data_IF_439669020824
#
_entry.id   IF_439669020824
#
_cell.length_a   1.000
_cell.length_b   1.000
_cell.length_c   1.000
_cell.angle_alpha   90.00
_cell.angle_beta   90.00
_cell.angle_gamma   90.00
#
_symmetry.space_group_name_H-M   'P 1'
#
loop_
_entity.id
_entity.type
_entity.pdbx_description
1 polymer ?
#
# COMPACT_ATOMS: atom_id res chain seq x y z
N UNK A 1 -32.47 -14.92 21.93
CA UNK A 1 -33.49 -13.95 22.22
C UNK A 1 -32.72 -13.25 22.94
N UNK A 2 -32.38 -11.84 22.81
CA UNK A 2 -31.29 -11.80 24.37
C UNK A 2 -32.13 -11.31 25.11
N UNK A 3 -31.18 -11.70 26.69
CA UNK A 3 -32.41 -11.32 27.40
C UNK A 3 -32.01 -10.29 27.96
N UNK A 4 -33.18 -9.32 28.41
CA UNK A 4 -32.62 -7.67 28.46
C UNK A 4 -32.38 -7.59 30.00
N UNK A 5 -31.40 -6.90 30.22
CA UNK A 5 -31.12 -6.68 31.47
C UNK A 5 -32.25 -6.23 32.81
N UNK A 6 -31.99 -6.41 33.49
CA UNK A 6 -33.16 -6.15 34.85
C UNK A 6 -32.60 -4.90 35.78
N UNK A 7 -33.22 -3.87 35.52
CA UNK A 7 -32.84 -2.88 37.15
C UNK A 7 -31.36 -2.77 38.01
N UNK A 8 -32.17 -4.44 38.51
CA UNK A 8 -31.12 -4.95 39.94
C UNK A 8 -29.77 -5.31 39.01
N UNK A 9 -29.69 -6.26 38.13
CA UNK A 9 -28.73 -6.39 37.28
C UNK A 9 -27.36 -5.03 36.62
N UNK A 10 -28.73 -4.35 35.83
CA UNK A 10 -27.75 -3.16 35.56
C UNK A 10 -27.02 -2.36 37.03
N UNK A 11 -27.92 -2.12 38.42
CA UNK A 11 -27.49 -1.64 39.01
C UNK A 11 -26.11 -2.14 39.79
N UNK A 12 -26.00 -3.30 39.69
CA UNK A 12 -24.95 -4.85 40.13
C UNK A 12 -23.89 -4.08 39.14
N UNK A 13 -24.15 -4.06 37.84
CA UNK A 13 -23.08 -3.87 36.60
C UNK A 13 -22.38 -2.85 36.81
N UNK A 14 -23.55 -1.42 37.06
CA UNK A 14 -22.66 -0.08 37.24
C UNK A 14 -21.85 0.21 38.51
N UNK A 15 -21.94 -0.75 39.86
CA UNK A 15 -21.04 -0.68 41.13
C UNK A 15 -19.89 -1.48 40.26
N UNK A 16 -20.14 -2.60 39.79
CA UNK A 16 -19.17 -3.56 39.55
C UNK A 16 -17.91 -2.66 38.11
N UNK A 17 -18.51 -1.19 37.54
CA UNK A 17 -17.72 -1.11 36.75
C UNK A 17 -17.40 0.16 37.47
N UNK A 18 -17.99 0.87 38.22
CA UNK A 18 -17.08 1.82 39.33
C UNK A 18 -16.09 1.64 39.75
N UNK A 19 -16.29 0.37 40.41
CA UNK A 19 -15.25 -0.70 41.24
C UNK A 19 -13.79 -0.32 40.31
N UNK A 20 -13.89 -1.33 38.84
CA UNK A 20 -12.87 -1.36 37.89
C UNK A 20 -12.26 0.09 37.71
N UNK A 21 -12.99 1.13 37.39
CA UNK A 21 -12.60 2.42 37.48
C UNK A 21 -11.83 3.02 39.03
N UNK A 22 -12.07 2.90 39.55
CA UNK A 22 -11.70 3.26 41.03
C UNK A 22 -10.04 2.85 41.45
N UNK A 23 -10.20 1.46 40.39
CA UNK A 23 -8.76 0.60 40.49
C UNK A 23 -7.99 1.03 39.60
N UNK A 24 -8.80 1.63 38.33
CA UNK A 24 -8.23 1.93 37.00
C UNK A 24 -7.87 1.05 36.12
N UNK A 25 -8.14 -0.11 36.32
CA UNK A 25 -8.34 -1.27 35.53
C UNK A 25 -8.23 -1.15 34.19
N UNK A 26 -7.85 -1.62 32.77
CA UNK A 26 -7.47 -1.39 31.67
C UNK A 26 -8.91 -1.86 31.51
N UNK A 27 -9.57 -2.96 31.90
CA UNK A 27 -10.90 -3.21 31.29
C UNK A 27 -11.99 -2.27 31.21
N UNK A 28 -11.65 -1.71 32.18
CA UNK A 28 -12.84 -0.41 32.62
C UNK A 28 -13.40 0.69 31.69
N UNK A 29 -12.45 1.16 30.74
CA UNK A 29 -12.68 1.53 29.47
C UNK A 29 -13.94 1.29 28.70
N UNK A 30 -13.54 -0.16 27.93
CA UNK A 30 -14.41 -1.00 26.92
C UNK A 30 -15.45 -1.02 27.44
N UNK A 31 -15.79 -2.22 28.77
CA UNK A 31 -16.15 -2.56 29.31
C UNK A 31 -17.60 -1.54 29.79
N UNK A 32 -17.52 -0.07 30.04
CA UNK A 32 -18.38 1.37 30.76
C UNK A 32 -18.97 2.21 29.15
N UNK A 33 -17.53 2.07 27.86
CA UNK A 33 -18.39 2.19 27.07
C UNK A 33 -19.32 1.39 26.07
N UNK A 34 -19.15 0.12 26.14
CA UNK A 34 -20.04 -0.86 25.76
C UNK A 34 -21.45 -0.39 26.71
N UNK A 35 -21.55 -0.50 27.84
CA UNK A 35 -22.65 -0.61 28.73
C UNK A 35 -23.87 0.60 28.39
N UNK A 36 -22.59 1.64 28.64
CA UNK A 36 -23.13 3.67 27.89
C UNK A 36 -24.23 3.58 26.35
N UNK A 37 -23.30 2.23 25.75
CA UNK A 37 -24.47 2.30 24.20
C UNK A 37 -25.01 1.76 23.55
N UNK A 38 -24.88 0.35 24.35
CA UNK A 38 -26.04 -1.05 24.06
C UNK A 38 -27.56 -0.61 25.13
N UNK A 39 -27.57 -0.01 26.06
CA UNK A 39 -28.66 -0.09 26.70
C UNK A 39 -29.06 1.74 26.83
N UNK A 40 -30.31 1.77 27.38
CA UNK A 40 -30.90 2.87 28.00
C UNK A 40 -30.95 3.00 28.82
N UNK A 41 -29.93 3.74 30.00
CA UNK A 41 -29.69 3.80 31.23
C UNK A 41 -30.80 4.39 32.09
N UNK A 42 -31.86 4.85 31.25
CA UNK A 42 -33.19 5.57 32.37
C UNK A 42 -34.37 4.56 32.15
N UNK A 43 -34.69 3.93 31.04
CA UNK A 43 -34.95 2.63 30.88
C UNK A 43 -34.54 1.34 32.14
N UNK A 44 -33.16 0.96 32.08
CA UNK A 44 -32.82 0.41 33.15
C UNK A 44 -32.99 0.98 34.50
N UNK A 45 -33.39 2.39 34.97
CA UNK A 45 -33.87 2.92 35.94
C UNK A 45 -32.50 3.26 36.72
N UNK A 46 -31.21 3.73 36.45
CA UNK A 46 -30.50 4.05 36.76
C UNK A 46 -30.60 5.50 37.24
N UNK A 47 -30.38 6.02 38.39
CA UNK A 47 -30.64 7.72 38.55
C UNK A 47 -29.52 8.78 37.74
N UNK A 48 -30.05 9.63 37.83
CA UNK A 48 -29.37 11.03 37.04
C UNK A 48 -27.81 10.91 37.57
N UNK A 49 -27.43 10.69 38.92
CA UNK A 49 -26.43 11.03 39.58
C UNK A 49 -25.39 9.71 39.21
N UNK A 50 -26.07 8.14 39.70
CA UNK A 50 -25.45 7.34 38.81
C UNK A 50 -24.78 7.24 37.01
N UNK A 51 -25.50 7.72 36.81
CA UNK A 51 -25.37 7.51 35.13
C UNK A 51 -24.53 8.79 34.88
N UNK A 52 -24.49 10.14 35.51
CA UNK A 52 -23.03 11.14 35.68
C UNK A 52 -22.16 10.19 36.23
N UNK A 53 -22.15 9.82 37.02
CA UNK A 53 -21.20 9.20 37.43
C UNK A 53 -19.76 8.48 36.66
N UNK A 54 -20.66 7.54 36.01
CA UNK A 54 -20.46 6.38 35.19
C UNK A 54 -19.76 7.18 34.08
N UNK A 55 -20.67 8.16 33.24
CA UNK A 55 -20.27 8.95 32.24
C UNK A 55 -18.64 9.96 32.15
N UNK A 56 -18.50 10.30 33.49
CA UNK A 56 -17.39 10.78 33.89
C UNK A 56 -15.95 10.04 33.88
N UNK A 57 -16.66 8.90 35.06
CA UNK A 57 -15.24 8.09 34.88
C UNK A 57 -14.79 7.47 33.75
N UNK A 58 -16.14 7.20 32.48
CA UNK A 58 -15.46 6.70 31.40
C UNK A 58 -15.24 7.76 30.46
N UNK A 59 -15.15 9.16 30.63
CA UNK A 59 -14.46 10.28 29.94
C UNK A 59 -12.94 10.52 30.62
N UNK A 60 -12.86 9.94 32.09
CA UNK A 60 -11.61 10.03 31.95
C UNK A 60 -10.44 8.93 31.91
N UNK A 61 -10.73 8.34 31.77
CA UNK A 61 -10.25 6.98 30.91
C UNK A 61 -9.83 6.89 29.61
N UNK A 62 -10.30 7.98 28.71
CA UNK A 62 -10.11 8.40 27.25
C UNK A 62 -8.98 9.68 27.30
N UNK A 63 -8.51 9.60 28.86
CA UNK A 63 -7.96 11.34 28.59
C UNK A 63 -6.44 10.95 28.03
N UNK A 64 -5.92 10.02 28.06
CA UNK A 64 -4.61 9.84 27.61
C UNK A 64 -4.17 10.07 26.07
N UNK A 65 -4.81 9.37 25.50
CA UNK A 65 -5.38 9.46 23.55
C UNK A 65 -5.92 10.38 23.08
N UNK A 66 -5.20 11.41 21.93
CA UNK A 66 -6.58 12.48 21.29
C UNK A 66 -7.23 11.26 19.91
N UNK A 67 -7.05 10.47 19.89
CA UNK A 67 -7.52 9.79 18.82
C UNK A 67 -8.85 9.12 19.36
N UNK A 68 -9.38 9.07 21.04
CA UNK A 68 -10.22 8.71 21.63
C UNK A 68 -11.10 10.23 22.20
N UNK A 69 -10.42 11.19 21.67
CA UNK A 69 -11.50 12.06 21.85
C UNK A 69 -12.63 12.16 21.70
N UNK A 70 -13.12 12.07 20.50
CA UNK A 70 -14.52 11.72 20.18
C UNK A 70 -15.26 11.05 21.40
N UNK A 71 -14.78 9.99 21.49
CA UNK A 71 -15.54 8.97 22.62
C UNK A 71 -15.99 9.83 23.82
N UNK A 72 -14.78 10.66 24.23
CA UNK A 72 -14.37 11.81 25.25
C UNK A 72 -15.51 12.63 25.74
N UNK A 73 -15.97 13.30 24.34
CA UNK A 73 -16.52 14.64 24.19
C UNK A 73 -17.80 14.22 24.34
N UNK A 74 -18.35 13.15 23.31
CA UNK A 74 -19.61 11.91 23.57
C UNK A 74 -20.68 11.84 25.45
N UNK A 75 -18.90 11.58 25.66
CA UNK A 75 -19.67 10.81 27.27
C UNK A 75 -19.49 12.48 28.05
N UNK A 76 -18.57 13.72 27.92
CA UNK A 76 -18.67 14.57 28.80
C UNK A 76 -20.03 15.48 28.54
N UNK A 77 -20.55 15.73 26.83
CA UNK A 77 -21.71 16.54 26.30
C UNK A 77 -23.45 15.78 26.40
N UNK A 78 -23.41 14.19 27.00
CA UNK A 78 -24.01 13.42 27.84
C UNK A 78 -24.34 13.62 28.99
N UNK A 79 -23.27 14.00 29.86
CA UNK A 79 -22.94 13.94 31.26
C UNK A 79 -23.57 15.40 31.30
N UNK A 80 -22.71 16.35 30.62
CA UNK A 80 -23.33 17.72 30.45
C UNK A 80 -25.01 18.02 30.72
N UNK A 81 -25.62 17.19 29.72
CA UNK A 81 -27.00 17.47 29.44
C UNK A 81 -27.97 16.50 30.45
N UNK A 82 -27.40 16.01 31.58
CA UNK A 82 -27.50 15.42 32.41
C UNK A 82 -27.62 16.01 33.89
N UNK A 83 -26.34 16.87 34.20
CA UNK A 83 -26.23 17.48 35.25
C UNK A 83 -27.53 18.22 36.35
N UNK A 84 -27.91 18.95 35.62
CA UNK A 84 -29.24 20.02 36.16
C UNK A 84 -30.26 18.91 37.04
N UNK A 85 -30.15 17.71 36.21
CA UNK A 85 -30.81 16.42 37.30
C UNK A 85 -30.44 15.73 37.97
N UNK A 86 -29.52 16.73 39.06
CA UNK A 86 -28.49 15.48 40.01
C UNK A 86 -28.27 16.06 40.83
N UNK A 87 -27.95 15.85 42.10
CA UNK A 87 -27.26 16.87 43.23
C UNK A 87 -25.87 17.47 42.62
N UNK A 88 -25.87 17.34 42.00
CA UNK A 88 -24.18 17.92 41.28
C UNK A 88 -24.56 19.44 40.97
N UNK A 89 -25.51 19.68 40.05
CA UNK A 89 -26.38 21.28 39.74
C UNK A 89 -25.84 22.08 40.53
N UNK A 90 -25.60 23.12 40.17
CA UNK A 90 -24.79 23.92 40.74
C UNK A 90 -23.45 24.24 41.57
N UNK A 91 -22.93 23.02 41.53
CA UNK A 91 -21.71 22.74 42.19
C UNK A 91 -20.48 22.85 41.42
N UNK A 92 -19.05 23.00 42.13
CA UNK A 92 -17.82 23.58 40.94
C UNK A 92 -17.53 22.18 39.83
N UNK A 93 -18.41 20.70 40.22
CA UNK A 93 -18.13 19.54 38.54
C UNK A 93 -18.86 20.55 38.30
N UNK A 94 -19.95 21.24 38.14
CA UNK A 94 -20.19 21.54 36.22
C UNK A 94 -19.48 22.43 35.74
N UNK A 95 -18.95 23.43 36.05
CA UNK A 95 -17.84 24.30 35.82
C UNK A 95 -16.43 23.48 35.32
N UNK A 96 -16.25 22.14 35.87
CA UNK A 96 -15.13 21.66 35.11
C UNK A 96 -15.83 20.57 33.89
N UNK A 97 -16.85 20.07 34.00
CA UNK A 97 -17.61 19.32 32.86
C UNK A 97 -17.43 20.15 31.48
N UNK A 98 -17.72 21.50 31.74
CA UNK A 98 -17.66 22.33 30.55
C UNK A 98 -16.32 22.64 30.43
N UNK A 99 -15.45 22.97 31.88
CA UNK A 99 -14.30 23.16 30.92
C UNK A 99 -13.45 22.15 30.31
N UNK A 100 -13.11 21.12 30.63
CA UNK A 100 -12.66 19.69 30.53
C UNK A 100 -13.46 19.52 28.48
N UNK A 101 -14.58 20.26 28.55
CA UNK A 101 -15.43 20.03 27.34
C UNK A 101 -14.80 20.71 26.44
N UNK A 102 -14.40 21.89 26.27
CA UNK A 102 -13.66 22.75 25.76
C UNK A 102 -12.30 22.69 25.86
N UNK A 103 -11.40 22.06 26.57
CA UNK A 103 -10.63 21.36 26.54
C UNK A 103 -9.99 20.12 25.63
N UNK A 104 -10.73 19.22 25.94
CA UNK A 104 -11.05 18.18 24.72
C UNK A 104 -11.30 18.51 23.38
N UNK A 105 -12.25 19.52 23.53
CA UNK A 105 -12.74 19.74 22.06
C UNK A 105 -11.16 20.41 21.28
N UNK A 106 -10.78 21.55 22.12
CA UNK A 106 -9.66 22.01 21.43
C UNK A 106 -8.56 21.04 21.00
N UNK A 107 -8.43 20.42 22.04
CA UNK A 107 -7.07 19.76 21.99
C UNK A 107 -7.23 18.52 20.53
N UNK A 108 -8.66 17.89 20.14
CA UNK A 108 -8.65 17.52 19.21
C UNK A 108 -8.90 18.08 17.89
N UNK A 109 -9.46 18.92 18.20
CA UNK A 109 -8.55 19.83 16.56
C UNK A 109 -7.84 20.84 16.59
N UNK A 110 -6.57 20.26 17.50
CA UNK A 110 -5.55 20.57 17.00
C UNK A 110 -4.88 19.29 16.78
N UNK A 111 -5.64 18.17 16.90
CA UNK A 111 -4.78 17.10 16.62
C UNK A 111 -5.20 16.34 15.29
N UNK A 112 -6.38 16.71 14.83
CA UNK A 112 -6.91 16.96 13.37
C UNK A 112 -5.93 17.77 12.68
N UNK A 113 -4.98 19.39 13.06
CA UNK A 113 -5.06 20.11 12.50
C UNK A 113 -3.35 19.13 12.18
N UNK A 114 -2.79 18.61 13.20
CA UNK A 114 -1.27 18.14 13.19
C UNK A 114 -1.57 16.98 12.31
N UNK A 115 -2.69 16.38 12.11
CA UNK A 115 -2.52 14.77 11.15
C UNK A 115 -3.24 15.27 10.38
N UNK A 116 -3.83 16.07 9.59
CA UNK A 116 -4.36 16.35 8.32
C UNK A 116 -3.10 17.14 7.52
N UNK A 117 -2.71 16.84 7.10
CA UNK A 117 -1.66 17.22 5.75
C UNK A 117 -2.52 18.58 5.21
N UNK A 118 -2.11 19.52 5.17
CA UNK A 118 -3.14 21.14 4.88
C UNK A 118 -2.22 20.42 3.24
N UNK A 119 -4.16 20.08 3.07
CA UNK A 119 -3.78 20.00 1.20
C UNK A 119 -4.32 21.48 1.06
N UNK A 120 -3.67 21.48 -0.02
CA UNK A 120 -3.87 23.11 -0.57
C UNK A 120 -5.41 22.61 -1.79
N UNK A 121 -6.52 23.25 -1.05
CA UNK A 121 -7.32 23.27 -1.35
C UNK A 121 -7.82 24.20 -3.35
N UNK A 122 -6.63 24.56 -3.54
CA UNK A 122 -6.62 25.36 -4.48
C UNK A 122 -5.34 25.23 -5.48
N UNK A 123 -4.80 24.10 -5.44
CA UNK A 123 -3.32 23.74 -5.90
C UNK A 123 -4.30 22.24 -7.06
N UNK A 124 -3.84 22.22 -8.13
CA UNK A 124 -3.89 21.59 -9.10
C UNK A 124 -3.00 20.51 -8.40
N UNK A 125 -3.48 19.25 -8.38
CA UNK A 125 -2.88 18.27 -8.55
C UNK A 125 -1.47 17.96 -8.94
N UNK A 126 -0.24 17.41 -8.52
CA UNK A 126 0.74 17.15 -9.42
C UNK A 126 0.33 16.31 -10.13
N UNK A 127 0.32 15.89 -11.49
CA UNK A 127 0.09 14.11 -12.25
C UNK A 127 1.51 14.00 -12.69
N UNK A 128 1.44 12.47 -12.43
CA UNK A 128 2.49 11.50 -12.46
C UNK A 128 1.66 11.11 -14.05
N UNK A 129 1.78 10.90 -15.32
CA UNK A 129 1.50 10.15 -16.32
C UNK A 129 1.97 8.98 -16.75
N UNK A 130 1.22 8.07 -17.08
CA UNK A 130 1.64 6.66 -16.94
C UNK A 130 1.59 6.38 -18.63
N UNK A 131 2.27 6.15 -19.53
CA UNK A 131 2.46 5.43 -20.75
C UNK A 131 2.68 4.29 -20.48
N UNK A 132 2.27 3.09 -21.42
CA UNK A 132 2.09 2.03 -21.59
C UNK A 132 1.73 1.35 -22.72
N UNK A 133 1.91 0.04 -22.61
CA UNK A 133 1.33 -0.87 -24.18
C UNK A 133 0.00 -1.80 -22.94
N UNK A 134 0.03 -1.37 -21.68
CA UNK A 134 -1.03 -2.10 -21.28
C UNK A 134 -1.56 -1.06 -20.21
N UNK A 135 -2.05 0.23 -20.28
CA UNK A 135 -1.87 1.35 -19.40
C UNK A 135 -3.37 0.69 -18.25
N UNK A 136 -4.59 0.43 -18.68
CA UNK A 136 -5.56 0.00 -17.55
C UNK A 136 -4.94 -0.99 -16.71
N UNK A 137 -4.28 -2.28 -16.92
CA UNK A 137 -3.60 -2.87 -16.19
C UNK A 137 -2.75 -2.30 -15.06
N UNK A 138 -1.74 -1.46 -15.55
CA UNK A 138 -0.84 -1.03 -14.70
C UNK A 138 -1.35 0.51 -13.85
N UNK A 139 -2.45 0.86 -14.24
CA UNK A 139 -3.18 2.16 -13.38
C UNK A 139 -4.14 1.70 -12.90
N UNK A 140 -4.82 0.60 -12.83
CA UNK A 140 -6.59 0.50 -12.22
C UNK A 140 -6.00 -0.99 -11.39
N UNK A 141 -6.19 -2.65 -12.53
CA UNK A 141 -6.15 -4.07 -11.96
C UNK A 141 -4.93 -3.84 -11.10
N UNK A 142 -3.48 -3.92 -11.39
CA UNK A 142 -2.18 -3.99 -10.61
C UNK A 142 -2.55 -3.51 -9.95
N UNK A 143 -3.09 -2.21 -9.16
CA UNK A 143 -3.19 -1.33 -8.18
C UNK A 143 -3.98 -1.62 -6.71
N UNK A 144 -5.25 -2.52 -7.38
CA UNK A 144 -6.42 -3.06 -7.24
C UNK A 144 -5.65 -4.52 -5.87
N UNK A 145 -4.83 -5.11 -7.41
CA UNK A 145 -4.34 -6.89 -6.83
C UNK A 145 -3.36 -6.14 -5.61
N UNK A 146 -2.28 -5.38 -5.83
CA UNK A 146 -1.79 -4.55 -4.42
C UNK A 146 -1.90 -4.37 -3.48
N UNK A 147 -3.37 -3.78 -3.49
CA UNK A 147 -3.57 -3.56 -2.31
C UNK A 147 -4.36 -4.59 -1.68
N UNK A 148 -4.78 -5.25 -2.54
CA UNK A 148 -5.35 -6.77 -2.02
C UNK A 148 -4.24 -7.74 -1.33
N UNK A 149 -3.17 -7.83 -2.33
CA UNK A 149 -2.07 -8.29 -1.72
C UNK A 149 -1.22 -7.93 -0.43
N UNK A 150 -1.16 -6.75 0.01
CA UNK A 150 -0.77 -6.37 1.13
C UNK A 150 -1.77 -6.07 2.41
N UNK A 151 -2.79 -6.16 1.76
CA UNK A 151 -3.88 -6.57 2.79
C UNK A 151 -4.10 -7.91 3.42
N UNK A 152 -3.72 -8.98 2.67
CA UNK A 152 -3.84 -10.42 2.93
C UNK A 152 -2.67 -11.01 3.37
N UNK A 153 -1.40 -10.31 2.62
CA UNK A 153 -0.19 -10.78 3.27
C UNK A 153 -0.02 -10.71 4.69
N UNK A 154 -0.46 -9.34 5.66
CA UNK A 154 -0.36 -8.69 6.80
C UNK A 154 -1.47 -8.87 7.00
N UNK A 155 -2.29 -10.03 7.04
CA UNK A 155 -3.74 -10.33 8.03
C UNK A 155 -4.02 -9.99 9.50
N UNK A 156 -4.75 -8.54 8.72
CA UNK A 156 -5.06 -7.64 10.48
C UNK A 156 -6.23 -7.99 10.65
N UNK A 157 -6.20 -9.29 11.23
CA UNK A 157 -7.02 -10.72 11.54
C UNK A 157 -8.28 -8.83 13.07
N UNK A 158 -9.61 -9.37 13.33
CA UNK A 158 -9.96 -8.83 14.46
C UNK A 158 -9.49 -8.80 15.19
N UNK A 159 -8.75 -9.88 15.84
CA UNK A 159 -8.04 -10.25 17.15
C UNK A 159 -6.76 -9.19 17.45
N UNK A 160 -6.22 -9.53 16.30
CA UNK A 160 -4.77 -8.67 16.41
C UNK A 160 -5.02 -7.47 16.27
N UNK A 161 -6.13 -7.08 15.66
CA UNK A 161 -6.79 -5.22 15.88
C UNK A 161 -7.19 -4.97 17.22
N UNK A 162 -8.10 -5.84 17.98
CA UNK A 162 -7.93 -5.70 19.81
C UNK A 162 -7.29 -5.77 20.47
N UNK A 163 -6.19 -6.63 19.89
CA UNK A 163 -4.91 -6.89 20.66
C UNK A 163 -3.93 -5.49 20.49
N UNK A 164 -3.94 -4.96 19.45
CA UNK A 164 -3.06 -3.43 18.97
C UNK A 164 -3.87 -2.57 19.98
N UNK A 165 -4.90 -2.36 19.56
CA UNK A 165 -5.99 -1.00 20.56
C UNK A 165 -6.27 -1.24 21.52
N UNK A 166 -5.63 -2.34 22.07
CA UNK A 166 -6.69 -3.16 23.60
C UNK A 166 -8.60 -2.14 24.11
N UNK A 167 -8.53 -3.07 22.71
CA UNK A 167 -10.36 -2.44 22.87
C UNK A 167 -11.30 -4.11 22.99
N UNK A 168 -11.98 -4.30 24.03
CA UNK A 168 -12.84 -5.43 24.26
C UNK A 168 -12.65 -5.65 25.43
N UNK A 169 -13.00 -6.82 26.01
CA UNK A 169 -12.91 -7.53 27.29
C UNK A 169 -11.33 -7.58 27.76
N UNK A 170 -11.27 -7.79 29.18
CA UNK A 170 -10.16 -7.51 29.65
C UNK A 170 -9.34 -8.43 29.25
N UNK A 171 -8.19 -8.15 28.99
CA UNK A 171 -7.01 -8.51 28.44
C UNK A 171 -6.06 -9.79 29.08
N UNK A 172 -5.68 -10.77 29.14
CA UNK A 172 -4.67 -11.35 30.32
C UNK A 172 -3.29 -11.60 29.21
N UNK A 173 -2.32 -11.68 30.33
CA UNK A 173 -0.94 -12.19 30.05
C UNK A 173 -0.79 -13.43 29.53
N UNK A 174 -0.76 -13.51 27.94
CA UNK A 174 -0.49 -14.69 27.21
C UNK A 174 0.47 -14.14 26.56
N UNK A 175 2.27 -14.18 26.48
CA UNK A 175 3.22 -13.53 26.02
C UNK A 175 3.07 -15.26 24.99
N UNK A 176 2.77 -16.00 25.20
CA UNK A 176 2.99 -17.49 23.76
C UNK A 176 1.38 -17.41 23.32
N UNK A 177 0.68 -16.40 23.14
CA UNK A 177 -0.38 -16.11 21.96
C UNK A 177 0.47 -15.21 21.31
N UNK A 178 0.75 -16.22 20.04
CA UNK A 178 1.35 -15.40 18.63
C UNK A 178 0.04 -14.41 17.85
N UNK A 179 -1.08 -14.98 18.18
CA UNK A 179 -1.95 -14.01 18.01
C UNK A 179 -2.24 -12.71 18.04
N UNK A 180 -1.52 -12.57 19.31
CA UNK A 180 -2.24 -10.71 19.99
C UNK A 180 -0.41 -10.50 20.11
N UNK A 181 0.05 -10.61 19.59
CA UNK A 181 1.41 -10.09 19.37
C UNK A 181 1.25 -8.64 18.61
N UNK A 182 1.94 -7.46 18.76
CA UNK A 182 1.50 -6.44 18.21
C UNK A 182 2.79 -6.39 17.17
N UNK A 183 3.83 -6.41 17.68
CA UNK A 183 5.04 -6.75 16.47
C UNK A 183 4.31 -7.50 15.35
N UNK A 184 4.02 -7.27 14.10
CA UNK A 184 4.25 -7.86 12.87
C UNK A 184 4.17 -6.70 12.12
N UNK A 185 4.26 -7.68 10.71
CA UNK A 185 4.88 -6.90 9.65
C UNK A 185 2.95 -5.82 9.36
N UNK A 186 3.11 -4.62 8.82
CA UNK A 186 1.92 -4.07 8.51
C UNK A 186 0.70 -3.95 9.54
N UNK A 187 1.53 -3.91 11.08
CA UNK A 187 0.87 -3.57 12.51
C UNK A 187 0.58 -2.14 12.41
N UNK A 188 1.50 -1.35 12.06
CA UNK A 188 1.74 0.08 11.81
C UNK A 188 1.17 1.04 10.62
N UNK A 189 0.01 1.32 10.82
CA UNK A 189 -0.82 1.70 9.80
C UNK A 189 0.00 3.05 8.61
N UNK A 190 0.34 3.63 9.23
CA UNK A 190 1.59 4.35 8.57
C UNK A 190 2.11 3.67 7.57
N UNK A 191 2.88 2.68 7.55
CA UNK A 191 3.87 1.80 6.72
C UNK A 191 2.63 0.95 5.92
N UNK A 192 1.42 0.40 6.39
CA UNK A 192 0.53 0.12 5.67
C UNK A 192 0.05 0.49 4.26
N UNK A 193 -0.49 2.15 5.00
CA UNK A 193 -0.87 3.41 3.98
C UNK A 193 0.04 3.24 2.73
N UNK A 194 1.28 3.06 3.41
CA UNK A 194 2.78 3.66 2.22
C UNK A 194 2.52 2.24 1.55
N UNK A 195 2.42 0.85 2.06
CA UNK A 195 2.34 -0.22 0.72
C UNK A 195 0.75 0.19 0.28
N UNK A 196 0.12 0.07 0.59
CA UNK A 196 -1.31 0.04 0.03
C UNK A 196 -2.08 1.19 -1.00
N UNK A 197 -1.27 2.26 -0.75
CA UNK A 197 -1.28 3.13 -1.85
C UNK A 197 -0.23 4.11 -2.47
N UNK A 198 1.16 3.00 -2.04
CA UNK A 198 1.49 3.54 -3.39
C UNK A 198 1.15 2.99 -4.84
N UNK A 199 2.50 3.05 -5.74
CA UNK A 199 2.22 2.87 -6.97
C UNK A 199 2.82 1.68 -7.46
N UNK A 200 1.98 0.45 -7.58
CA UNK A 200 3.48 -1.03 -7.72
C UNK A 200 3.18 -1.26 -9.34
N UNK A 201 4.58 -1.86 -9.20
CA UNK A 201 5.05 -2.69 -11.11
C UNK A 201 4.74 -4.07 -10.37
N UNK A 202 3.92 -4.62 -11.77
CA UNK A 202 3.57 -6.50 -11.10
C UNK A 202 3.41 -6.58 -12.49
N UNK A 203 3.62 -7.82 -12.99
CA UNK A 203 3.67 -9.17 -13.87
C UNK A 203 2.35 -9.68 -14.04
N UNK A 204 1.71 -9.62 -15.30
CA UNK A 204 0.01 -10.48 -15.12
C UNK A 204 0.65 -11.79 -15.45
N UNK A 205 2.09 -12.37 -15.40
CA UNK A 205 2.59 -13.51 -15.52
C UNK A 205 3.28 -13.87 -15.03
N UNK A 206 3.82 -15.34 -14.59
CA UNK A 206 4.73 -15.48 -13.92
C UNK A 206 6.17 -15.42 -14.43
N UNK A 207 7.28 -14.56 -14.18
CA UNK A 207 8.84 -14.52 -14.37
C UNK A 207 9.87 -15.08 -13.85
N UNK A 208 10.14 -16.17 -14.09
CA UNK A 208 11.68 -17.20 -13.58
C UNK A 208 12.38 -16.79 -14.42
N UNK A 209 13.30 -16.99 -12.68
CA UNK A 209 15.06 -16.48 -13.04
C UNK A 209 15.73 -17.80 -12.78
N UNK A 210 16.44 -18.30 -13.83
CA UNK A 210 16.96 -20.03 -13.04
C UNK A 210 18.75 -19.71 -14.00
N UNK A 211 19.63 -20.35 -13.11
CA UNK A 211 21.40 -20.21 -13.16
C UNK A 211 21.17 -21.73 -14.20
N UNK A 212 19.98 -22.46 -14.32
CA UNK A 212 19.89 -24.19 -15.02
C UNK A 212 19.06 -23.53 -15.85
N UNK A 213 18.74 -24.54 -17.34
CA UNK A 213 18.06 -24.53 -18.08
C UNK A 213 16.80 -25.34 -17.86
N UNK A 214 16.60 -25.90 -16.74
CA UNK A 214 15.58 -26.64 -16.21
C UNK A 214 14.32 -26.24 -16.26
N UNK A 215 13.65 -26.62 -16.47
CA UNK A 215 12.26 -26.59 -16.02
C UNK A 215 12.01 -24.88 -16.52
N UNK A 216 11.92 -24.50 -18.06
CA UNK A 216 11.38 -23.49 -18.37
C UNK A 216 10.04 -22.95 -18.29
N UNK A 217 9.55 -21.93 -17.98
CA UNK A 217 7.90 -21.44 -18.71
C UNK A 217 7.88 -21.83 -19.74
N UNK A 218 6.59 -21.78 -19.66
CA UNK A 218 5.67 -22.23 -21.32
C UNK A 218 6.20 -21.07 -22.51
N UNK A 219 6.25 -20.00 -22.24
CA UNK A 219 5.86 -18.53 -23.20
C UNK A 219 7.14 -18.55 -24.09
N UNK A 220 8.31 -19.08 -23.25
CA UNK A 220 9.73 -18.85 -23.87
C UNK A 220 11.23 -18.72 -22.77
N UNK A 221 12.29 -18.79 -23.73
CA UNK A 221 13.60 -18.29 -22.50
C UNK A 221 14.47 -17.49 -23.39
N UNK A 222 14.85 -16.70 -22.44
CA UNK A 222 16.32 -15.66 -22.66
C UNK A 222 17.03 -16.07 -22.02
N UNK A 223 18.73 -16.18 -22.70
CA UNK A 223 20.17 -16.35 -22.07
C UNK A 223 20.54 -15.43 -21.94
N UNK A 224 21.45 -15.20 -20.75
CA UNK A 224 22.27 -13.88 -20.83
C UNK A 224 23.23 -14.58 -19.92
N UNK A 225 24.99 -14.15 -20.55
CA UNK A 225 25.99 -14.66 -19.55
C UNK A 225 26.01 -13.06 -18.98
N UNK A 226 26.28 -12.99 -17.42
CA UNK A 226 26.14 -12.15 -16.67
C UNK A 226 27.15 -12.40 -15.78
N UNK A 227 28.14 -11.61 -15.41
CA UNK A 227 28.91 -11.45 -14.30
C UNK A 227 29.11 -9.52 -13.41
N UNK A 228 29.92 -9.32 -12.84
CA UNK A 228 29.86 -7.71 -11.94
C UNK A 228 31.00 -7.43 -13.71
N UNK A 229 30.28 -5.97 -14.02
CA UNK A 229 31.07 -5.58 -14.42
C UNK A 229 30.46 -5.81 -16.10
N UNK A 230 30.21 -7.22 -16.41
CA UNK A 230 29.78 -7.49 -17.84
C UNK A 230 28.68 -8.63 -18.46
N UNK A 231 27.87 -8.13 -19.15
CA UNK A 231 26.54 -8.71 -19.65
C UNK A 231 26.30 -9.13 -21.06
N UNK A 232 26.07 -10.28 -21.27
CA UNK A 232 25.62 -10.47 -23.19
C UNK A 232 24.82 -11.51 -22.99
N UNK A 233 23.77 -11.27 -23.96
CA UNK A 233 22.88 -11.77 -24.43
C UNK A 233 23.28 -13.11 -25.44
N UNK A 234 23.01 -14.28 -25.19
CA UNK A 234 22.91 -15.36 -25.48
C UNK A 234 21.94 -16.17 -25.81
N UNK A 235 21.74 -17.46 -27.16
CA UNK A 235 20.71 -17.90 -27.31
C UNK A 235 21.56 -19.34 -27.67
N UNK A 236 20.60 -20.89 -27.01
CA UNK A 236 21.01 -21.61 -27.81
C UNK A 236 20.19 -22.00 -29.09
N UNK A 237 21.15 -22.39 -29.91
CA UNK A 237 21.40 -23.17 -31.23
C UNK A 237 21.84 -24.60 -31.27
N UNK A 238 20.92 -25.74 -32.01
CA UNK A 238 21.52 -26.78 -32.35
C UNK A 238 22.84 -27.38 -31.50
N UNK A 239 22.30 -27.27 -30.54
CA UNK A 239 23.01 -27.61 -29.08
C UNK A 239 24.32 -26.89 -28.16
N UNK A 240 24.28 -25.97 -29.00
CA UNK A 240 25.55 -25.03 -28.59
C UNK A 240 24.99 -23.61 -28.05
N UNK A 241 25.61 -22.89 -27.45
CA UNK A 241 25.14 -20.98 -26.79
C UNK A 241 25.87 -20.55 -27.64
N UNK A 242 25.03 -19.76 -28.14
CA UNK A 242 25.74 -18.94 -29.47
C UNK A 242 25.32 -17.54 -28.97
N UNK A 243 26.42 -16.19 -29.45
CA UNK A 243 25.71 -14.89 -29.67
C UNK A 243 24.62 -15.20 -30.34
N UNK A 244 23.16 -13.89 -29.41
CA UNK A 244 22.13 -13.80 -29.58
C UNK A 244 22.22 -12.63 -31.01
N UNK A 245 23.15 -11.72 -31.09
CA UNK A 245 23.59 -10.68 -32.32
C UNK A 245 24.13 -10.91 -33.54
N UNK A 246 25.61 -12.10 -33.15
CA UNK A 246 26.19 -12.09 -34.32
C UNK A 246 26.19 -13.64 -34.89
N UNK A 247 25.62 -14.64 -33.89
CA UNK A 247 25.26 -16.17 -33.91
C UNK A 247 26.71 -16.87 -33.85
N UNK A 248 27.33 -16.71 -33.44
CA UNK A 248 29.00 -16.61 -32.91
C UNK A 248 29.23 -18.00 -32.19
N UNK A 249 29.51 -19.26 -32.26
CA UNK A 249 29.23 -19.92 -31.11
C UNK A 249 30.70 -19.62 -29.80
N UNK A 250 29.73 -19.60 -28.40
CA UNK A 250 30.59 -19.27 -27.38
C UNK A 250 30.59 -20.60 -26.81
N UNK A 251 31.94 -20.52 -26.43
CA UNK A 251 33.22 -21.79 -25.44
C UNK A 251 32.35 -21.80 -24.26
N UNK A 252 30.93 -21.48 -23.77
CA UNK A 252 30.60 -21.31 -22.06
C UNK A 252 29.79 -22.78 -22.35
N UNK A 253 30.54 -23.65 -21.13
CA UNK A 253 29.29 -24.52 -20.56
C UNK A 253 27.93 -24.17 -20.32
N UNK A 254 26.80 -25.04 -20.48
CA UNK A 254 25.53 -24.91 -19.54
C UNK A 254 25.52 -24.51 -18.25
N UNK A 255 26.33 -24.98 -17.47
CA UNK A 255 25.89 -25.42 -16.05
C UNK A 255 27.09 -24.13 -15.57
N UNK A 256 27.79 -22.82 -16.67
CA UNK A 256 28.02 -21.79 -16.45
C UNK A 256 27.60 -21.50 -15.10
N UNK A 257 28.25 -20.86 -13.79
CA UNK A 257 27.42 -20.04 -12.77
C UNK A 257 27.03 -18.98 -13.43
N UNK A 258 27.41 -17.96 -14.14
CA UNK A 258 27.15 -17.07 -14.77
C UNK A 258 26.60 -16.85 -15.52
N UNK A 259 25.47 -18.10 -16.24
CA UNK A 259 24.60 -17.68 -17.14
C UNK A 259 23.55 -17.74 -15.96
N UNK A 260 22.35 -16.81 -16.64
CA UNK A 260 21.01 -16.77 -16.42
C UNK A 260 20.04 -17.02 -17.20
N UNK A 261 19.37 -17.82 -17.15
CA UNK A 261 17.99 -18.62 -18.09
C UNK A 261 17.02 -17.11 -17.56
N UNK A 262 15.84 -16.74 -18.13
CA UNK A 262 14.98 -16.00 -18.06
C UNK A 262 13.23 -16.82 -18.91
N UNK A 263 12.24 -17.39 -18.01
CA UNK A 263 11.51 -17.39 -18.75
C UNK A 263 10.17 -17.17 -18.28
N UNK A 264 8.81 -17.15 -18.61
CA UNK A 264 7.89 -16.69 -18.39
C UNK A 264 6.70 -17.95 -18.71
N UNK A 265 5.68 -17.55 -17.75
CA UNK A 265 4.69 -18.17 -18.42
C UNK A 265 3.34 -17.30 -19.57
N UNK A 266 2.72 -17.87 -19.70
CA UNK A 266 1.15 -17.44 -20.18
C UNK A 266 0.61 -16.26 -19.12
N UNK A 267 -0.50 -15.54 -19.70
CA UNK A 267 -0.94 -14.33 -18.90
C UNK A 267 -1.93 -15.42 -17.99
N UNK A 268 -1.58 -14.99 -16.69
CA UNK A 268 -2.27 -15.67 -15.53
C UNK A 268 -3.57 -15.02 -15.12
N UNK A 269 -3.38 -13.51 -14.84
CA UNK A 269 -4.46 -12.51 -14.49
C UNK A 269 -5.79 -12.51 -15.49
N UNK A 270 -6.92 -12.81 -15.27
CA UNK A 270 -7.99 -13.19 -15.79
C UNK A 270 -8.65 -11.59 -16.57
N UNK A 271 -8.18 -10.15 -15.66
CA UNK A 271 -8.56 -9.06 -16.00
C UNK A 271 -8.00 -8.58 -17.18
N UNK A 272 -6.18 -9.22 -17.41
CA UNK A 272 -5.68 -8.58 -18.24
C UNK A 272 -6.13 -8.30 -19.87
N UNK A 273 -6.27 -7.33 -20.27
CA UNK A 273 -6.04 -6.90 -21.58
C UNK A 273 -5.13 -6.20 -22.47
N UNK A 274 -4.31 -6.84 -23.39
CA UNK A 274 -3.17 -6.26 -24.19
C UNK A 274 -3.47 -6.01 -25.93
N UNK A 275 -3.55 -4.82 -26.37
CA UNK A 275 -3.83 -4.67 -27.66
C UNK A 275 -2.52 -3.72 -28.33
N UNK A 276 -1.89 -4.51 -28.07
CA UNK A 276 -0.06 -4.45 -28.55
C UNK A 276 0.22 -4.96 -29.98
N UNK A 277 0.98 -4.89 -30.51
CA UNK A 277 0.90 -5.60 -32.38
C UNK A 277 1.57 -7.03 -31.65
N UNK A 278 0.52 -7.68 -32.21
CA UNK A 278 0.61 -9.59 -31.75
C UNK A 278 1.99 -10.34 -32.23
N UNK A 279 2.58 -10.50 -31.57
CA UNK A 279 4.06 -10.81 -32.33
C UNK A 279 3.71 -12.32 -33.11
N UNK A 280 3.36 -12.35 -33.86
CA UNK A 280 3.39 -13.62 -34.68
C UNK A 280 2.14 -14.19 -34.72
N UNK A 281 1.87 -15.18 -35.14
CA UNK A 281 0.51 -16.59 -34.58
C UNK A 281 0.79 -17.09 -33.12
N UNK A 282 1.52 -16.39 -32.44
CA UNK A 282 1.10 -16.89 -30.84
C UNK A 282 -0.34 -16.25 -30.25
N UNK A 283 -0.52 -17.31 -29.99
CA UNK A 283 -1.76 -17.08 -28.79
C UNK A 283 -1.65 -16.19 -28.21
N UNK A 284 -2.67 -15.23 -27.76
CA UNK A 284 -2.90 -13.82 -26.84
C UNK A 284 -2.29 -14.25 -25.80
N UNK A 285 -2.54 -15.18 -24.79
CA UNK A 285 -2.11 -15.24 -24.03
C UNK A 285 -0.35 -15.12 -23.77
N UNK A 286 0.33 -15.35 -24.88
CA UNK A 286 1.27 -16.04 -24.78
C UNK A 286 2.32 -14.15 -25.38
N UNK A 287 1.32 -13.10 -26.13
CA UNK A 287 1.38 -11.64 -26.91
C UNK A 287 2.91 -11.13 -25.79
N UNK A 288 2.07 -10.86 -24.81
CA UNK A 288 2.57 -9.70 -23.92
C UNK A 288 3.85 -10.47 -23.16
N UNK A 289 3.69 -11.80 -22.46
CA UNK A 289 5.00 -12.35 -22.14
C UNK A 289 6.21 -12.21 -23.23
N UNK A 290 5.82 -12.49 -24.22
CA UNK A 290 6.78 -12.63 -25.36
C UNK A 290 7.52 -10.77 -25.40
N UNK A 291 6.26 -9.87 -25.96
CA UNK A 291 6.82 -8.78 -25.99
C UNK A 291 7.86 -8.28 -24.65
N UNK A 292 7.30 -9.17 -23.32
CA UNK A 292 8.75 -8.27 -22.33
C UNK A 292 9.81 -8.88 -22.19
N UNK A 293 9.82 -10.72 -22.68
CA UNK A 293 11.19 -11.07 -23.34
C UNK A 293 11.72 -11.14 -24.40
N UNK A 294 11.07 -10.30 -25.18
CA UNK A 294 12.06 -9.93 -26.30
C UNK A 294 12.68 -8.56 -26.08
N UNK A 295 12.27 -7.99 -24.90
CA UNK A 295 12.69 -6.60 -24.42
C UNK A 295 13.70 -6.73 -22.92
N UNK A 296 13.93 -7.78 -22.85
CA UNK A 296 15.09 -8.50 -21.82
C UNK A 296 16.34 -7.20 -22.03
N UNK A 297 17.13 -6.74 -21.13
CA UNK A 297 18.45 -6.38 -21.18
C UNK A 297 19.31 -7.16 -20.17
N UNK A 298 20.84 -6.37 -19.61
CA UNK A 298 21.07 -6.95 -18.92
C UNK A 298 21.91 -5.97 -18.55
N UNK A 299 22.76 -5.61 -16.89
CA UNK A 299 23.17 -4.76 -16.79
C UNK A 299 24.21 -5.69 -15.26
N UNK A 300 25.43 -6.34 -15.74
CA UNK A 300 26.03 -7.04 -14.84
C UNK A 300 25.33 -8.53 -14.64
N UNK A 301 25.31 -7.99 -13.34
CA UNK A 301 24.25 -8.83 -12.97
C UNK A 301 23.10 -8.88 -12.63
N UNK A 302 22.57 -8.03 -12.92
CA UNK A 302 20.81 -7.49 -13.33
C UNK A 302 20.41 -7.76 -14.22
N UNK A 303 19.55 -8.31 -14.67
CA UNK A 303 18.52 -8.64 -15.75
C UNK A 303 17.30 -7.09 -15.88
N UNK A 304 17.69 -6.46 -16.72
CA UNK A 304 16.72 -5.76 -16.83
C UNK A 304 15.12 -6.00 -17.66
N UNK A 305 14.56 -5.62 -16.96
CA UNK A 305 12.71 -6.09 -17.34
C UNK A 305 12.67 -5.29 -18.06
N UNK A 306 11.96 -5.12 -19.18
CA UNK A 306 11.15 -3.59 -20.21
C UNK A 306 9.86 -3.94 -19.57
N UNK A 307 9.18 -3.31 -19.00
CA UNK A 307 7.56 -3.45 -18.67
C UNK A 307 6.51 -2.26 -20.05
N UNK A 308 7.83 -1.69 -21.27
CA UNK A 308 7.52 -0.39 -21.42
C UNK A 308 6.24 0.10 -20.72
N UNK A 309 6.73 0.62 -19.66
CA UNK A 309 6.26 2.09 -18.88
C UNK A 309 7.12 2.98 -18.73
N UNK A 310 6.53 4.20 -19.63
CA UNK A 310 6.87 5.57 -19.33
C UNK A 310 6.32 5.86 -17.94
N UNK A 311 7.17 6.58 -17.33
CA UNK A 311 6.26 7.36 -16.36
C UNK A 311 7.37 9.01 -16.70
N UNK A 312 6.10 9.67 -16.66
CA UNK A 312 6.08 11.61 -16.93
C UNK A 312 5.59 12.25 -15.98
N UNK A 313 6.55 13.53 -15.19
CA UNK A 313 6.47 14.09 -14.38
C UNK A 313 6.90 15.20 -14.39
N UNK A 314 6.46 16.34 -13.81
CA UNK A 314 7.53 17.72 -13.52
C UNK A 314 8.46 17.34 -12.90
N UNK A 315 10.14 17.35 -13.74
CA UNK A 315 11.18 17.00 -12.57
C UNK A 315 11.52 18.51 -11.74
N UNK A 316 10.55 19.14 -12.21
CA UNK A 316 11.15 20.24 -10.90
C UNK A 316 9.91 20.70 -9.90
N UNK A 317 9.15 19.68 -9.82
CA UNK A 317 8.60 19.72 -8.58
C UNK A 317 8.25 17.64 -8.07
N UNK A 318 8.71 17.35 -8.65
CA UNK A 318 8.47 15.73 -7.90
C UNK A 318 9.99 15.07 -8.87
N UNK A 319 10.37 14.41 -7.24
CA UNK A 319 11.22 13.14 -7.88
C UNK A 319 11.09 11.90 -7.23
N UNK A 320 10.87 10.61 -8.08
CA UNK A 320 10.29 9.77 -8.04
C UNK A 320 11.10 7.90 -7.92
N UNK A 321 11.26 7.92 -6.09
CA UNK A 321 12.01 6.80 -5.76
C UNK A 321 11.29 5.51 -6.43
N UNK A 322 12.53 4.99 -6.88
CA UNK A 322 11.88 3.40 -8.02
C UNK A 322 12.66 2.75 -6.23
N UNK A 323 11.73 1.23 -6.08
CA UNK A 323 12.09 0.85 -5.19
C UNK A 323 11.66 -0.69 -4.99
N UNK A 324 12.76 -1.82 -5.19
CA UNK A 324 12.05 -3.38 -5.45
C UNK A 324 11.38 -3.23 -4.24
N UNK A 325 10.47 -4.56 -4.34
CA UNK A 325 9.25 -4.73 -2.83
C UNK A 325 10.47 -5.21 -2.31
N UNK A 326 10.34 -5.61 -1.19
CA UNK A 326 11.04 -6.53 0.06
C UNK A 326 10.59 -7.57 -0.03
N UNK A 327 9.31 -8.52 -0.85
CA UNK A 327 9.34 -9.45 -0.81
C UNK A 327 9.61 -10.35 -1.74
N UNK A 328 10.56 -9.76 -2.77
CA UNK A 328 11.66 -10.08 -3.50
C UNK A 328 12.85 -11.03 -2.48
N UNK A 329 13.00 -10.14 -1.69
CA UNK A 329 14.05 -10.99 -0.83
C UNK A 329 13.65 -12.94 -0.21
N UNK A 330 12.12 -12.96 -0.05
CA UNK A 330 12.07 -13.76 0.20
C UNK A 330 11.91 -15.29 -0.91
N UNK A 331 11.45 -14.45 -2.06
CA UNK A 331 11.91 -15.19 -3.51
C UNK A 331 13.04 -15.32 -3.84
N UNK A 332 14.20 -15.26 -3.14
CA UNK A 332 15.72 -15.15 -3.08
C UNK A 332 16.15 -14.42 -4.29
N UNK A 333 15.42 -13.33 -4.52
CA UNK A 333 15.55 -12.44 -5.25
C UNK A 333 15.78 -10.73 -4.99
N UNK A 334 17.32 -10.11 -5.98
CA UNK A 334 17.59 -8.55 -4.66
C UNK A 334 17.21 -8.07 -6.27
N UNK A 335 16.79 -6.48 -6.16
CA UNK A 335 15.96 -5.66 -7.23
C UNK A 335 17.04 -4.22 -6.88
N UNK A 336 17.57 -3.49 -7.63
CA UNK A 336 18.01 -1.93 -7.93
C UNK A 336 16.68 -0.94 -6.98
N UNK A 337 17.21 -0.10 -6.85
CA UNK A 337 16.59 0.71 -6.01
C UNK A 337 17.36 2.08 -6.62
N UNK A 338 17.06 3.00 -6.78
CA UNK A 338 17.42 4.16 -7.53
C UNK A 338 16.16 5.55 -7.15
N UNK A 339 16.87 7.04 -7.71
CA UNK A 339 16.06 7.98 -7.69
C UNK A 339 16.00 8.48 -8.86
N UNK A 340 14.54 8.88 -9.32
CA UNK A 340 14.54 9.08 -11.05
C UNK A 340 14.01 10.60 -11.02
N UNK A 341 15.35 11.64 -11.28
CA UNK A 341 15.14 13.36 -11.02
C UNK A 341 15.03 13.90 -12.49
N UNK A 342 15.29 13.15 -13.15
CA UNK A 342 15.46 13.39 -15.17
C UNK A 342 15.27 12.61 -15.99
N UNK A 343 15.11 12.73 -17.24
CA UNK A 343 14.63 11.75 -18.30
C UNK A 343 16.26 11.13 -18.36
N UNK A 344 16.57 10.04 -18.33
CA UNK A 344 17.74 9.07 -18.58
C UNK A 344 17.74 8.46 -20.11
N UNK A 345 18.80 8.71 -21.05
CA UNK A 345 18.63 7.89 -22.29
C UNK A 345 18.97 6.59 -22.25
N UNK A 346 18.44 5.73 -22.42
CA UNK A 346 18.40 4.10 -22.50
C UNK A 346 17.78 3.38 -23.89
N UNK A 347 16.43 4.17 -24.51
CA UNK A 347 15.74 3.72 -25.50
C UNK A 347 16.72 3.90 -26.87
N UNK A 348 16.27 3.54 -27.93
CA UNK A 348 16.65 4.27 -29.55
C UNK A 348 16.29 5.36 -29.59
N UNK A 349 17.36 6.10 -30.37
CA UNK A 349 17.24 7.58 -30.92
C UNK A 349 15.85 7.55 -31.69
N UNK A 350 15.05 6.83 -32.38
CA UNK A 350 13.72 7.08 -32.88
C UNK A 350 12.74 7.14 -31.79
N UNK A 351 12.80 6.20 -30.77
CA UNK A 351 11.72 5.95 -29.39
C UNK A 351 11.90 7.77 -28.91
N UNK A 352 12.85 8.20 -28.71
CA UNK A 352 13.43 9.86 -28.05
C UNK A 352 12.66 10.55 -29.28
N UNK A 353 13.06 10.53 -30.48
CA UNK A 353 12.71 11.45 -31.61
C UNK A 353 10.95 11.97 -31.74
N UNK A 354 10.23 10.72 -30.79
CA UNK A 354 8.70 10.69 -30.56
C UNK A 354 8.21 11.17 -29.65
N UNK A 355 8.83 11.48 -28.63
CA UNK A 355 8.75 12.31 -27.21
C UNK A 355 8.31 14.02 -27.61
N UNK A 356 7.40 14.48 -27.57
CA UNK A 356 7.10 15.67 -27.97
C UNK A 356 5.58 15.85 -28.87
N UNK A 357 4.64 14.64 -29.58
CA UNK A 357 3.34 14.98 -29.85
C UNK A 357 2.06 15.27 -29.50
N UNK A 358 2.41 14.86 -28.52
CA UNK A 358 1.02 15.13 -27.88
C UNK A 358 1.09 16.46 -26.59
N UNK A 359 0.32 17.30 -26.65
CA UNK A 359 0.01 18.55 -25.50
C UNK A 359 0.66 18.43 -24.31
N UNK A 360 -0.20 17.01 -23.36
CA UNK A 360 -0.06 16.60 -22.36
C UNK A 360 1.40 16.64 -21.46
N UNK A 361 2.32 16.38 -22.63
CA UNK A 361 3.94 15.93 -22.73
C UNK A 361 4.97 17.51 -22.13
N UNK A 362 4.13 18.56 -22.72
CA UNK A 362 5.14 19.82 -22.58
C UNK A 362 5.26 20.20 -21.10
N UNK A 363 6.56 20.64 -21.16
CA UNK A 363 7.17 20.88 -19.47
C UNK A 363 7.60 19.53 -18.88
N UNK A 364 7.16 18.46 -19.28
CA UNK A 364 7.02 17.30 -18.33
C UNK A 364 8.64 16.35 -18.74
N UNK A 365 9.58 15.94 -17.91
CA UNK A 365 10.28 14.64 -17.96
C UNK A 365 9.88 13.33 -17.95
N UNK A 366 10.63 12.29 -18.57
CA UNK A 366 10.07 10.85 -18.32
C UNK A 366 11.08 9.92 -18.08
N UNK A 367 10.91 8.92 -17.89
CA UNK A 367 11.62 7.75 -17.46
C UNK A 367 10.98 6.04 -17.59
N UNK A 368 11.62 5.41 -18.46
CA UNK A 368 11.21 4.57 -18.55
C UNK A 368 11.76 3.35 -17.46
N UNK A 369 10.35 2.77 -16.77
CA UNK A 369 10.58 2.53 -15.51
C UNK A 369 11.04 0.60 -15.92
N UNK A 370 12.19 0.43 -15.82
CA UNK A 370 12.79 -0.62 -15.70
C UNK A 370 12.74 -1.59 -14.70
N UNK A 371 12.80 -2.72 -14.28
CA UNK A 371 12.96 -3.92 -13.22
C UNK A 371 14.08 -4.13 -12.99
N UNK A 372 15.01 -4.00 -12.44
CA UNK A 372 16.13 -5.16 -12.26
C UNK A 372 16.48 -5.69 -11.28
N UNK A 373 16.95 -7.11 -11.95
CA UNK A 373 16.00 -8.00 -11.58
C UNK A 373 17.23 -8.91 -11.02
N UNK A 374 17.94 -9.48 -10.10
CA UNK A 374 19.38 -10.15 -9.91
C UNK A 374 18.93 -11.43 -8.96
N UNK A 375 19.00 -12.84 -9.06
CA UNK A 375 19.34 -14.03 -8.24
C UNK A 375 20.14 -13.85 -6.51
N UNK A 376 19.76 -13.87 -5.82
CA UNK A 376 20.29 -13.71 -4.88
C UNK A 376 21.79 -15.08 -4.53
N UNK A 377 22.79 -14.42 -3.65
CA UNK A 377 23.77 -15.40 -4.13
C UNK A 377 23.60 -16.84 -3.46
N UNK A 378 24.06 -17.59 -4.31
CA UNK A 378 23.57 -19.19 -3.58
C UNK A 378 22.36 -19.43 -4.00
N UNK A 379 21.53 -18.67 -4.60
CA UNK A 379 19.90 -18.79 -5.00
C UNK A 379 19.95 -19.32 -6.74
N UNK A 380 19.13 -20.73 -7.00
CA UNK A 380 19.86 -21.50 -8.12
C UNK A 380 18.69 -20.76 -9.09
N UNK A 381 17.49 -20.97 -8.14
CA UNK A 381 16.02 -20.06 -9.47
C UNK A 381 14.80 -19.76 -8.40
N UNK A 382 14.80 -18.54 -8.75
CA UNK A 382 13.16 -17.99 -8.37
C UNK A 382 12.52 -17.84 -9.02
N UNK A 383 11.07 -17.71 -8.72
CA UNK A 383 10.06 -17.44 -9.49
C UNK A 383 9.01 -16.24 -8.83
N UNK A 384 8.86 -15.65 -9.63
CA UNK A 384 8.20 -14.34 -9.21
C UNK A 384 6.28 -14.32 -9.72
N UNK A 385 5.81 -15.21 -8.92
CA UNK A 385 3.99 -15.14 -9.23
C UNK A 385 3.36 -13.87 -9.64
N UNK A 386 2.81 -14.64 -10.59
CA UNK A 386 1.82 -13.18 -11.15
C UNK A 386 0.95 -12.29 -10.17
N UNK A 387 0.72 -11.05 -10.38
CA UNK A 387 -0.05 -9.94 -9.27
C UNK A 387 1.05 -10.07 -7.77
N UNK A 388 2.28 -10.58 -8.11
CA UNK A 388 3.25 -10.29 -6.77
C UNK A 388 3.98 -8.64 -6.97
N UNK A 389 4.04 -8.17 -5.89
CA UNK A 389 4.64 -6.58 -6.15
C UNK A 389 6.27 -6.89 -6.23
N UNK A 390 6.89 -6.14 -7.23
CA UNK A 390 8.16 -6.42 -7.82
C UNK A 390 8.84 -4.83 -7.48
N UNK A 391 8.20 -3.61 -7.99
CA UNK A 391 8.94 -2.63 -7.93
C UNK A 391 7.67 -1.50 -7.41
N UNK A 392 8.22 -0.74 -6.82
CA UNK A 392 6.75 0.65 -6.10
C UNK A 392 7.67 1.68 -6.49
N UNK A 393 6.56 2.44 -6.94
CA UNK A 393 6.90 4.17 -7.34
C UNK A 393 6.49 4.77 -6.42
N UNK A 394 7.66 5.51 -6.03
CA UNK A 394 7.01 6.36 -4.31
C UNK A 394 6.99 8.00 -5.21
N UNK A 395 5.97 8.96 -5.05
CA UNK A 395 6.54 10.72 -5.51
C UNK A 395 7.09 10.75 -4.32
N UNK A 396 8.43 11.26 -4.29
CA UNK A 396 8.92 11.77 -3.24
C UNK A 396 9.33 13.58 -3.28
N UNK A 397 9.56 14.39 -2.06
CA UNK A 397 9.75 15.66 -2.44
C UNK A 397 8.44 16.70 -2.95
N UNK A 398 7.42 15.74 -3.52
CA UNK A 398 6.00 16.32 -4.03
C UNK A 398 5.43 17.78 -2.56
N UNK A 399 5.79 18.92 -2.64
CA UNK A 399 4.89 19.62 -1.96
C UNK A 399 3.38 19.82 -2.22
N UNK A 400 2.52 18.78 -2.65
CA UNK A 400 1.11 18.58 -2.78
C UNK A 400 0.85 16.93 -2.93
N UNK A 401 -0.55 16.83 -3.10
CA UNK A 401 -0.76 15.18 -3.28
C UNK A 401 -0.37 15.29 -5.10
N UNK A 402 0.07 14.03 -5.27
CA UNK A 402 0.64 13.71 -6.61
C UNK A 402 -0.77 12.88 -6.80
N UNK A 403 -1.20 12.46 -8.19
CA UNK A 403 -2.18 11.50 -8.58
C UNK A 403 -1.66 10.91 -9.82
N UNK A 404 -1.22 9.58 -9.74
CA UNK A 404 -1.23 8.74 -11.05
C UNK A 404 -2.17 8.84 -12.49
N UNK A 405 -2.16 8.65 -13.23
CA UNK A 405 -2.96 8.67 -14.35
C UNK A 405 -2.34 8.29 -15.24
N UNK A 406 -3.52 7.60 -16.71
CA UNK A 406 -2.71 7.09 -18.06
C UNK A 406 -2.89 8.06 -19.22
N UNK A 407 -2.00 8.34 -20.12
CA UNK A 407 -1.73 9.02 -21.04
C UNK A 407 -2.81 9.19 -21.97
N UNK A 408 -4.06 8.53 -21.83
CA UNK A 408 -5.30 8.62 -22.79
C UNK A 408 -6.53 9.99 -21.75
N UNK A 409 -6.10 9.29 -20.67
CA UNK A 409 -6.79 10.38 -19.60
C UNK A 409 -6.25 11.94 -19.44
N UNK A 410 -4.92 11.59 -19.37
CA UNK A 410 -3.97 12.81 -19.63
C UNK A 410 -4.50 13.82 -20.85
N UNK A 411 -4.65 13.38 -22.05
CA UNK A 411 -4.79 13.98 -23.34
C UNK A 411 -6.47 14.70 -23.38
N UNK A 412 -7.35 13.43 -22.45
CA UNK A 412 -8.92 14.19 -22.46
C UNK A 412 -8.99 15.49 -21.58
N UNK A 413 -7.95 15.15 -20.30
CA UNK A 413 -8.15 16.54 -19.16
C UNK A 413 -7.83 17.77 -20.02
N UNK A 414 -6.58 17.75 -20.51
CA UNK A 414 -5.92 18.85 -20.92
C UNK A 414 -6.90 19.41 -22.40
N UNK A 415 -7.15 18.46 -22.89
CA UNK A 415 -8.54 19.03 -23.84
C UNK A 415 -10.11 19.34 -23.53
N UNK A 416 -10.23 19.15 -22.68
CA UNK A 416 -11.53 19.92 -21.52
C UNK A 416 -10.80 21.23 -21.14
N UNK A 417 -9.84 21.49 -20.54
CA UNK A 417 -9.31 22.51 -20.34
C UNK A 417 -9.13 23.66 -21.21
N UNK A 418 -8.69 23.30 -22.29
CA UNK A 418 -8.49 23.86 -23.61
C UNK A 418 -9.95 24.61 -24.26
N UNK A 419 -10.72 24.18 -23.78
CA UNK A 419 -12.52 24.28 -24.43
C UNK A 419 -12.50 25.08 -23.50
N UNK A 420 -12.49 25.42 -22.54
CA UNK A 420 -13.14 26.84 -21.49
C UNK A 420 -12.32 27.50 -21.42
N UNK A 421 -10.95 27.89 -21.87
CA UNK A 421 -10.34 29.14 -22.05
C UNK A 421 -10.59 29.87 -23.40
N UNK A 422 -11.30 29.05 -24.16
CA UNK A 422 -12.10 29.53 -26.04
C UNK A 422 -13.14 29.67 -25.73
N UNK A 423 -14.07 30.05 -24.87
CA UNK A 423 -15.52 30.38 -24.37
C UNK A 423 -15.48 31.29 -23.68
#
# INVERSE_FOLDING_TARGET
>A
MAETMTPEEARSYLNYLLTLGIRREQAFAPLAAAFIRENDLDALGLLPDEQVSLLLAAAQSFAPEPRRYSAKLDFLERAQALLPRTRLAGTPVEGQVGQELRKTAHELDRYHEAVRVNRSETGEREHIIVESMAPEYFTDTAQKRAAAYYQDRYHLTPEAHRAQNYTGPAQQFEPENTAIHKEFEGACGPFMNARTHAFHVMLPFDLKLSRTPQEPLETGVRIFYGKEGYSFPLRYQMGQLTSDRDGTVVGVPVDDPNLVYISASGVKEPEFRFDGPASGNAPPELAFPLTVLQHLGSLGNYIQVSCNLKVWFDASQVAILIQGAPELHDLGLTAATGLMTRTYGLGTTEEYERSGGEPWQEGLSYNYVNLHLALQPGIESAVIPYNTPIFTLYPVLSRQAVAFEDAAAAGERIARGMGQEQG
#
